data_IF_206506652797
#
_entry.id   IF_206506652797
#
_cell.length_a   1.000
_cell.length_b   1.000
_cell.length_c   1.000
_cell.angle_alpha   90.00
_cell.angle_beta   90.00
_cell.angle_gamma   90.00
#
_symmetry.space_group_name_H-M   'P 1'
#
loop_
_entity.id
_entity.type
_entity.pdbx_description
1 polymer ?
#
# COMPACT_ATOMS: atom_id res chain seq x y z
N UNK A 1 -20.25 8.82 -14.35
CA UNK A 1 -18.69 8.67 -14.84
C UNK A 1 -17.65 9.48 -13.44
N UNK A 2 -18.48 9.03 -12.27
CA UNK A 2 -17.69 9.53 -11.15
C UNK A 2 -16.39 8.38 -10.12
N UNK A 3 -16.66 7.21 -10.58
CA UNK A 3 -15.92 6.27 -9.82
C UNK A 3 -14.42 5.91 -9.70
N UNK A 4 -13.96 6.23 -11.05
CA UNK A 4 -12.47 6.45 -12.04
C UNK A 4 -11.60 7.88 -10.99
N UNK A 5 -11.86 8.55 -11.38
CA UNK A 5 -11.72 9.65 -10.22
C UNK A 5 -11.37 9.66 -9.15
N UNK A 6 -12.31 9.03 -8.32
CA UNK A 6 -12.50 8.85 -6.93
C UNK A 6 -11.31 7.50 -6.72
N UNK A 7 -11.21 6.43 -7.39
CA UNK A 7 -10.63 5.36 -7.23
C UNK A 7 -8.66 5.93 -7.50
N UNK A 8 -8.97 6.45 -8.28
CA UNK A 8 -7.52 7.78 -8.56
C UNK A 8 -7.15 8.09 -7.49
N UNK A 9 -7.56 8.82 -6.21
CA UNK A 9 -7.48 9.94 -5.73
C UNK A 9 -7.30 8.95 -4.35
N UNK A 10 -7.80 7.85 -4.18
CA UNK A 10 -7.89 7.37 -3.01
C UNK A 10 -5.94 6.56 -3.19
N UNK A 11 -6.20 6.00 -4.40
CA UNK A 11 -4.93 5.32 -4.55
C UNK A 11 -3.60 6.20 -4.58
N UNK A 12 -3.50 7.24 -4.73
CA UNK A 12 -2.61 8.26 -4.95
C UNK A 12 -2.64 8.44 -2.89
N UNK A 13 -3.63 8.80 -2.03
CA UNK A 13 -3.65 8.77 -1.21
C UNK A 13 -2.78 7.80 -0.36
N UNK A 14 -3.53 6.16 -0.89
CA UNK A 14 -2.86 5.13 0.14
C UNK A 14 -1.46 5.03 -0.21
N UNK A 15 -0.40 5.56 -1.46
CA UNK A 15 0.77 6.04 -1.61
C UNK A 15 1.45 6.62 -0.86
N UNK A 16 0.62 8.06 -0.62
CA UNK A 16 1.38 8.69 0.31
C UNK A 16 1.16 8.24 1.37
N UNK A 17 0.35 7.86 2.05
CA UNK A 17 0.28 7.14 3.46
C UNK A 17 1.89 5.91 3.51
N UNK A 18 1.47 5.20 2.54
CA UNK A 18 2.84 4.17 3.06
C UNK A 18 4.21 4.92 2.89
N UNK A 19 4.68 6.06 1.60
CA UNK A 19 5.76 6.86 2.10
C UNK A 19 6.02 7.45 3.05
N UNK A 20 5.02 7.84 3.72
CA UNK A 20 5.21 8.76 5.20
C UNK A 20 5.60 7.17 6.17
N UNK A 21 4.81 6.49 6.15
CA UNK A 21 5.10 5.24 6.97
C UNK A 21 6.94 4.62 6.77
N UNK A 22 7.40 4.89 5.76
CA UNK A 22 8.66 4.59 4.88
C UNK A 22 9.43 5.47 5.59
N UNK A 23 9.30 6.84 6.32
CA UNK A 23 10.04 7.29 7.42
C UNK A 23 10.55 6.42 8.55
N UNK A 24 9.22 5.57 8.87
CA UNK A 24 10.17 5.02 10.09
C UNK A 24 10.49 3.77 10.10
N UNK A 25 9.78 3.09 9.09
CA UNK A 25 10.15 1.52 8.59
C UNK A 25 10.07 1.74 7.14
N UNK A 26 11.12 0.39 6.37
CA UNK A 26 10.96 0.64 4.70
C UNK A 26 10.07 -0.82 4.54
N UNK A 27 9.91 -1.83 5.99
CA UNK A 27 9.07 -2.43 5.90
C UNK A 27 7.66 -2.68 6.66
N UNK A 28 7.05 -3.49 5.70
CA UNK A 28 5.13 -3.45 6.24
C UNK A 28 5.16 -4.87 6.41
N UNK A 29 4.28 -5.77 7.20
CA UNK A 29 3.49 -6.68 7.01
C UNK A 29 2.35 -6.94 7.14
N UNK A 30 1.30 -7.27 6.61
CA UNK A 30 -0.15 -7.67 6.04
C UNK A 30 -0.80 -6.50 7.33
N UNK A 31 -0.22 -7.10 8.10
CA UNK A 31 -1.02 -6.52 9.97
C UNK A 31 -1.05 -5.13 10.47
N UNK A 32 0.48 -4.77 10.00
CA UNK A 32 0.20 -2.99 9.64
C UNK A 32 0.09 -2.50 8.48
N UNK A 33 0.06 -3.25 7.59
CA UNK A 33 -0.81 -2.56 6.51
C UNK A 33 -2.55 -2.18 7.03
N UNK A 34 -2.83 -3.31 7.31
CA UNK A 34 -4.34 -3.18 7.64
C UNK A 34 -4.62 -2.10 8.42
N UNK A 35 -4.17 -2.51 9.70
CA UNK A 35 -4.00 -1.08 10.70
C UNK A 35 -3.61 0.26 10.28
N UNK A 36 -2.89 0.67 9.20
CA UNK A 36 -2.57 1.60 8.69
C UNK A 36 -3.54 2.62 7.59
N UNK A 37 -4.02 1.27 6.94
CA UNK A 37 -4.83 1.23 5.95
C UNK A 37 -6.80 1.21 6.33
N UNK A 38 -6.72 0.85 7.66
CA UNK A 38 -8.65 0.82 8.03
C UNK A 38 -8.63 -0.09 7.21
N UNK A 39 -8.20 -1.14 6.10
CA UNK A 39 -8.74 -2.45 5.30
C UNK A 39 -8.78 -3.29 6.10
N UNK A 40 -9.71 -4.44 5.68
CA UNK A 40 -10.09 -5.54 6.11
C UNK A 40 -9.10 -7.01 5.54
N UNK A 41 -9.28 -7.73 5.96
CA UNK A 41 -8.40 -8.81 6.22
C UNK A 41 -8.54 -9.46 4.29
N UNK A 42 -9.67 -9.61 3.62
CA UNK A 42 -9.86 -10.06 2.42
C UNK A 42 -9.15 -8.89 1.23
N UNK A 43 -9.53 -7.50 1.83
CA UNK A 43 -9.41 -6.47 0.72
C UNK A 43 -7.45 -6.51 0.57
N UNK A 44 -6.41 -6.42 1.92
CA UNK A 44 -5.08 -6.38 2.07
C UNK A 44 -4.37 -6.75 1.25
N UNK A 45 -4.93 -8.24 0.75
CA UNK A 45 -3.93 -8.79 0.35
C UNK A 45 -3.59 -8.59 -1.53
N UNK A 46 -4.96 -8.64 -1.50
CA UNK A 46 -5.05 -7.76 -3.28
C UNK A 46 -4.84 -6.27 -3.95
N UNK A 47 -4.67 -5.24 -2.39
CA UNK A 47 -4.37 -3.95 -2.60
C UNK A 47 -2.96 -3.99 -2.40
N UNK A 48 -2.13 -4.79 -1.86
CA UNK A 48 -0.84 -5.09 -1.43
C UNK A 48 -0.34 -5.72 -2.95
N UNK A 49 -0.49 -6.63 -3.68
CA UNK A 49 -0.39 -7.23 -5.35
C UNK A 49 -0.66 -5.89 -6.03
N UNK A 50 -1.46 -5.33 -5.79
CA UNK A 50 -1.61 -4.14 -6.65
C UNK A 50 -0.43 -2.74 -6.59
N UNK A 51 -0.13 -2.96 -5.53
CA UNK A 51 0.82 -1.71 -5.04
C UNK A 51 1.99 -2.30 -5.33
N UNK A 52 2.56 -3.62 -5.13
CA UNK A 52 3.39 -4.54 -6.01
C UNK A 52 3.51 -3.93 -7.67
N UNK A 53 2.92 -4.28 -7.97
CA UNK A 53 2.64 -4.25 -9.57
C UNK A 53 2.94 -2.85 -9.94
N UNK A 54 2.84 -1.97 -9.02
CA UNK A 54 2.82 0.07 -9.68
C UNK A 54 4.19 -0.26 -9.62
N UNK A 55 4.82 -1.21 -8.48
CA UNK A 55 6.37 -0.96 -7.34
C UNK A 55 6.09 0.39 -7.24
N UNK A 56 5.24 0.18 -5.90
CA UNK A 56 5.18 0.96 -4.54
C UNK A 56 5.80 0.41 -3.70
N UNK A 57 5.39 -1.41 -3.63
CA UNK A 57 6.07 -2.08 -2.46
C UNK A 57 6.66 -3.46 -3.53
N UNK A 58 7.22 -4.21 -2.85
CA UNK A 58 7.90 -5.45 -3.17
C UNK A 58 7.36 -6.68 -2.50
N UNK A 59 7.37 -8.04 -2.27
CA UNK A 59 7.23 -8.74 -1.78
C UNK A 59 8.50 -9.44 -1.37
N UNK A 60 8.86 -9.80 -0.16
CA UNK A 60 9.91 -10.49 0.60
C UNK A 60 9.61 -11.25 1.89
N UNK A 61 9.29 -12.28 1.56
CA UNK A 61 8.63 -13.51 2.29
C UNK A 61 7.27 -12.93 2.93
N UNK A 62 6.95 -12.70 4.30
CA UNK A 62 5.72 -12.42 4.89
C UNK A 62 5.64 -11.13 4.76
N UNK A 63 6.13 -10.07 4.40
CA UNK A 63 6.06 -8.65 4.74
C UNK A 63 6.28 -8.11 2.98
N UNK A 64 6.46 -6.86 2.89
CA UNK A 64 6.71 -5.80 1.99
C UNK A 64 7.84 -4.77 2.13
N UNK A 65 8.20 -4.62 1.35
CA UNK A 65 9.35 -3.52 1.43
C UNK A 65 8.96 -2.08 0.62
N UNK A 66 8.68 -0.99 1.13
CA UNK A 66 8.27 -0.06 0.34
C UNK A 66 9.30 0.35 -0.15
N UNK A 67 9.22 0.73 -1.51
CA UNK A 67 10.22 1.42 -2.56
C UNK A 67 9.73 2.83 -2.41
N UNK A 68 11.40 3.52 -2.73
CA UNK A 68 11.65 5.05 -2.69
C UNK A 68 10.73 5.25 -3.93
N UNK A 69 9.90 6.89 -3.24
CA UNK A 69 9.42 7.33 -4.90
C UNK A 69 10.23 7.87 -5.67
N UNK A 70 9.83 7.45 -6.71
CA UNK A 70 11.02 7.57 -8.19
C UNK A 70 10.23 8.97 -8.91
#
# INVERSE_FOLDING_TARGET
DGGMVFHREALEGLKATLWKYRERSDRIDVGAFKDLTGTTRKSAIPLLEHLDRMRVTRREGNSRVILPRS
#
